data_IF_755663168346
#
_entry.id   IF_755663168346
#
_cell.length_a   1.000
_cell.length_b   1.000
_cell.length_c   1.000
_cell.angle_alpha   90.00
_cell.angle_beta   90.00
_cell.angle_gamma   90.00
#
_symmetry.space_group_name_H-M   'P 1'
#
loop_
_entity.id
_entity.type
_entity.pdbx_description
1 polymer ?
#
# COMPACT_ATOMS: atom_id res chain seq x y z
N UNK A 1 8.63 24.88 -4.09
CA UNK A 1 7.53 25.52 -3.01
C UNK A 1 6.53 24.66 -3.28
N UNK A 2 6.08 23.94 -2.46
CA UNK A 2 5.25 22.35 -2.49
C UNK A 2 3.64 23.36 -2.61
N UNK A 3 2.61 22.77 -2.87
CA UNK A 3 1.32 22.73 -3.53
C UNK A 3 0.50 22.88 -2.01
N UNK A 4 0.65 22.17 -1.37
CA UNK A 4 -0.08 22.05 -0.11
C UNK A 4 0.29 23.40 0.95
N UNK A 5 -0.85 23.50 1.87
CA UNK A 5 -0.93 24.78 2.74
C UNK A 5 0.02 24.44 4.13
N UNK A 6 0.22 24.89 4.67
CA UNK A 6 0.64 24.50 6.44
C UNK A 6 -0.66 24.21 6.88
N UNK A 7 -1.82 24.18 7.02
CA UNK A 7 -2.73 23.77 7.86
C UNK A 7 -3.09 21.91 6.81
N UNK A 8 -3.05 21.71 5.44
CA UNK A 8 -2.49 20.49 4.81
C UNK A 8 -1.37 19.82 5.28
N UNK A 9 0.02 20.50 5.40
CA UNK A 9 1.04 19.62 5.75
C UNK A 9 0.93 18.56 7.67
N UNK A 10 0.21 19.98 8.33
CA UNK A 10 0.01 19.71 9.83
C UNK A 10 -1.18 18.43 9.60
N UNK A 11 -2.48 18.02 9.10
CA UNK A 11 -2.84 17.05 9.16
C UNK A 11 -2.54 15.96 8.83
N UNK A 12 -1.35 16.11 7.62
CA UNK A 12 -1.06 14.61 7.52
C UNK A 12 0.56 14.40 8.20
N UNK A 13 1.14 15.15 8.72
CA UNK A 13 1.64 15.13 10.06
C UNK A 13 1.09 14.43 11.11
N UNK A 14 -0.24 14.69 11.82
CA UNK A 14 -1.32 14.26 12.86
C UNK A 14 -1.54 12.91 12.26
N UNK A 15 -1.38 12.30 11.19
CA UNK A 15 -1.09 10.92 11.15
C UNK A 15 -0.23 10.09 10.78
N UNK A 16 0.87 11.14 10.45
CA UNK A 16 2.23 10.47 10.66
C UNK A 16 2.71 9.77 12.06
N UNK A 17 2.28 10.98 13.18
CA UNK A 17 2.50 10.70 14.52
C UNK A 17 1.25 9.69 14.91
N UNK A 18 0.24 9.60 14.56
CA UNK A 18 -1.09 8.69 15.01
C UNK A 18 0.07 7.08 14.65
N UNK A 19 0.56 6.98 13.56
CA UNK A 19 1.39 5.58 12.97
C UNK A 19 2.74 5.75 13.95
N UNK A 20 3.00 6.18 15.01
CA UNK A 20 4.07 6.09 15.98
C UNK A 20 5.30 7.15 15.01
N UNK A 21 5.43 7.25 13.92
CA UNK A 21 6.55 8.12 13.23
C UNK A 21 7.11 9.59 14.50
N UNK A 22 8.56 9.70 14.84
CA UNK A 22 8.79 10.48 15.51
C UNK A 22 9.22 11.46 14.48
N UNK A 23 9.54 13.27 15.48
CA UNK A 23 9.68 14.18 14.41
C UNK A 23 10.53 14.17 13.05
N UNK A 24 12.01 13.57 13.31
CA UNK A 24 12.51 13.32 12.47
C UNK A 24 12.02 12.45 11.12
N UNK A 25 11.54 11.68 11.66
CA UNK A 25 10.95 10.27 10.47
C UNK A 25 9.72 11.25 9.45
N UNK A 26 8.99 12.29 10.60
CA UNK A 26 7.63 12.78 9.78
C UNK A 26 8.77 13.91 8.86
N UNK A 27 9.69 14.68 9.60
CA UNK A 27 10.29 15.92 8.26
C UNK A 27 11.08 14.92 7.48
N UNK A 28 11.61 13.72 7.53
CA UNK A 28 12.32 13.16 6.32
C UNK A 28 11.29 12.56 5.33
N UNK A 29 10.19 11.90 6.15
CA UNK A 29 8.98 11.42 5.43
C UNK A 29 8.46 11.84 4.39
N UNK A 30 7.95 13.07 4.49
CA UNK A 30 6.96 13.83 4.12
C UNK A 30 7.08 14.33 2.70
N UNK A 31 8.49 14.72 2.47
CA UNK A 31 8.50 14.76 0.82
C UNK A 31 8.01 13.52 -0.02
N UNK A 32 8.48 12.49 0.35
CA UNK A 32 7.70 11.51 -0.25
C UNK A 32 5.91 11.19 -0.54
N UNK A 33 5.59 11.46 0.73
CA UNK A 33 4.07 11.83 0.93
C UNK A 33 3.16 12.71 0.03
N UNK A 34 3.87 14.37 0.13
CA UNK A 34 3.46 15.33 -0.76
C UNK A 34 3.67 15.20 -2.34
N UNK A 35 4.88 14.58 -2.63
CA UNK A 35 5.23 13.80 -3.82
C UNK A 35 3.66 12.91 -4.75
N UNK A 36 3.55 12.43 -4.22
CA UNK A 36 2.56 11.10 -4.04
C UNK A 36 1.00 11.99 -4.25
N UNK A 37 0.94 12.94 -3.25
CA UNK A 37 -0.20 13.74 -3.04
C UNK A 37 -0.47 14.37 -4.57
N UNK A 38 0.26 15.00 -4.91
CA UNK A 38 0.75 16.09 -5.84
C UNK A 38 0.97 15.40 -7.16
N UNK A 39 0.98 13.74 -7.47
CA UNK A 39 1.04 13.32 -8.59
C UNK A 39 -0.32 12.61 -8.75
N UNK A 40 -0.59 12.30 -8.04
CA UNK A 40 -1.83 11.18 -8.11
C UNK A 40 -3.70 12.27 -7.75
N UNK A 41 -3.13 13.08 -7.40
CA UNK A 41 -4.07 14.74 -7.10
C UNK A 41 -5.49 14.34 -5.93
N UNK A 42 -4.69 13.48 -5.42
CA UNK A 42 -5.23 13.16 -3.97
C UNK A 42 -5.28 14.03 -2.40
N UNK A 43 -5.71 14.01 -1.66
CA UNK A 43 -5.63 14.65 -0.62
C UNK A 43 -3.97 14.17 0.43
N UNK A 44 -3.86 15.34 0.69
CA UNK A 44 -2.02 15.12 1.60
C UNK A 44 -2.46 14.03 2.85
N UNK A 45 -3.81 14.57 3.63
CA UNK A 45 -3.77 13.84 5.08
C UNK A 45 -4.14 12.41 4.70
N UNK A 46 -5.30 11.87 3.56
CA UNK A 46 -6.15 11.23 2.76
C UNK A 46 -4.36 10.12 2.47
N UNK A 47 -4.04 10.23 1.84
CA UNK A 47 -2.40 10.09 1.06
C UNK A 47 -1.39 9.78 2.35
N UNK A 48 -0.90 10.57 3.35
CA UNK A 48 -0.45 9.93 4.50
C UNK A 48 -0.91 8.88 5.33
N UNK A 49 -2.15 9.08 5.10
CA UNK A 49 -2.61 8.13 6.39
C UNK A 49 -2.50 6.66 5.27
N UNK A 50 -2.39 6.28 3.86
CA UNK A 50 -2.12 5.14 3.58
C UNK A 50 -0.61 4.97 3.49
N UNK A 51 -0.31 5.92 3.38
CA UNK A 51 1.27 5.65 3.11
C UNK A 51 1.77 4.81 4.54
N UNK A 52 1.74 5.80 5.76
CA UNK A 52 2.46 5.29 7.16
C UNK A 52 1.62 4.14 7.67
N UNK A 53 0.25 3.92 6.77
CA UNK A 53 -0.19 2.52 7.63
C UNK A 53 0.02 1.23 6.36
N UNK A 54 0.70 2.05 5.19
CA UNK A 54 0.95 0.75 4.37
C UNK A 54 2.39 0.40 5.03
N UNK A 55 3.38 1.34 4.97
CA UNK A 55 4.84 1.13 5.54
C UNK A 55 4.93 0.05 6.74
N UNK A 56 4.15 0.48 7.56
CA UNK A 56 3.80 0.05 8.97
C UNK A 56 3.62 -1.66 8.74
N UNK A 57 2.44 -2.15 7.90
CA UNK A 57 2.28 -3.28 8.05
C UNK A 57 3.35 -4.07 6.81
N UNK A 58 3.95 -3.40 5.84
CA UNK A 58 5.24 -4.14 5.49
C UNK A 58 6.79 -4.20 6.17
N UNK A 59 6.47 -3.44 7.39
CA UNK A 59 7.94 -3.46 8.21
C UNK A 59 8.44 -2.35 7.80
N UNK A 60 8.46 -1.09 6.72
CA UNK A 60 9.24 -0.32 6.61
C UNK A 60 9.24 0.98 7.33
N UNK A 61 9.82 1.59 6.94
CA UNK A 61 10.64 2.86 7.86
C UNK A 61 9.80 4.20 7.29
N UNK A 62 10.04 5.09 7.68
CA UNK A 62 9.37 6.63 7.68
C UNK A 62 10.63 7.21 6.05
N UNK A 63 12.16 6.42 6.21
CA UNK A 63 12.91 6.68 5.46
C UNK A 63 12.63 5.66 3.81
N UNK A 64 11.61 4.47 3.75
CA UNK A 64 10.88 3.97 2.18
C UNK A 64 9.67 5.01 2.19
N UNK A 65 9.15 5.95 2.84
CA UNK A 65 7.94 6.84 2.33
C UNK A 65 8.56 7.01 0.63
N UNK A 66 9.47 7.60 0.48
CA UNK A 66 9.52 8.14 -0.71
C UNK A 66 9.58 6.94 -2.22
N UNK A 67 10.29 6.04 -1.50
CA UNK A 67 10.41 4.47 -2.22
C UNK A 67 8.97 4.25 -2.27
N UNK A 68 8.27 3.76 -1.27
CA UNK A 68 6.54 3.07 -1.31
C UNK A 68 5.79 4.17 -2.22
N UNK A 69 6.19 5.61 -1.90
CA UNK A 69 5.21 6.87 -2.99
C UNK A 69 5.51 6.11 -4.44
N UNK A 70 6.80 5.80 -4.93
CA UNK A 70 7.21 5.89 -6.49
C UNK A 70 6.41 4.20 -7.23
N UNK A 71 6.13 3.51 -5.87
CA UNK A 71 5.49 2.70 -6.02
C UNK A 71 4.12 2.62 -6.17
N UNK A 72 3.02 3.72 -5.65
CA UNK A 72 2.24 3.28 -5.74
C UNK A 72 2.05 4.34 -6.73
N UNK A 73 2.73 5.91 -7.41
CA UNK A 73 2.39 6.62 -8.23
C UNK A 73 2.71 5.31 -9.66
N UNK A 74 3.51 4.85 -9.58
CA UNK A 74 3.69 3.36 -10.72
C UNK A 74 2.55 2.63 -11.28
N UNK A 75 1.85 2.04 -10.11
CA UNK A 75 1.18 1.42 -10.26
C UNK A 75 -0.40 1.97 -10.68
N UNK A 76 -0.17 3.11 -10.02
CA UNK A 76 -1.23 4.06 -10.35
C UNK A 76 -1.35 4.59 -11.80
N UNK A 77 -0.25 4.82 -12.44
CA UNK A 77 -0.55 5.60 -13.61
C UNK A 77 -0.30 4.14 -14.68
N UNK A 78 -0.05 2.93 -14.67
CA UNK A 78 0.22 2.01 -15.01
C UNK A 78 -1.36 1.03 -15.31
N UNK A 79 -1.92 1.05 -13.97
CA UNK A 79 -2.97 0.01 -13.94
C UNK A 79 -4.48 0.55 -14.12
N UNK A 80 -5.59 -0.09 -14.13
CA UNK A 80 -6.95 0.38 -13.89
C UNK A 80 -7.32 0.84 -11.89
N UNK A 81 -6.29 1.25 -11.51
CA UNK A 81 -6.33 1.87 -10.28
C UNK A 81 -6.34 2.91 -10.09
N UNK A 82 -5.72 3.46 -8.63
CA UNK A 82 -5.65 5.12 -8.40
C UNK A 82 -4.87 4.67 -6.63
N UNK A 83 -4.41 5.80 -6.48
CA UNK A 83 -3.95 5.36 -4.66
C UNK A 83 -4.40 5.27 -4.05
N UNK A 84 -6.17 6.11 -3.43
CA UNK A 84 -7.43 5.44 -2.89
C UNK A 84 -7.67 4.13 -2.63
N UNK A 85 -7.93 3.57 -4.23
CA UNK A 85 -8.00 2.16 -4.09
C UNK A 85 -7.16 1.18 -4.17
N UNK A 86 -5.65 1.50 -4.28
CA UNK A 86 -4.32 0.96 -3.67
C UNK A 86 -4.31 0.96 -2.04
N UNK A 87 -4.76 1.95 -1.43
CA UNK A 87 -4.76 2.18 -0.31
C UNK A 87 -6.18 1.17 0.65
N UNK A 88 -6.82 1.50 -0.06
CA UNK A 88 -8.24 0.38 0.73
C UNK A 88 -7.87 -0.88 0.10
N UNK A 89 -6.83 -1.48 -0.79
CA UNK A 89 -6.49 -2.54 -1.06
C UNK A 89 -5.64 -3.56 0.36
N UNK A 90 -4.43 -2.39 0.23
CA UNK A 90 -3.32 -2.72 1.53
C UNK A 90 -4.27 -2.80 2.89
N UNK A 91 -5.25 -2.02 3.06
CA UNK A 91 -5.34 -1.95 4.33
C UNK A 91 -6.30 -3.30 4.71
N UNK A 92 -6.37 -4.36 3.77
CA UNK A 92 -6.50 -5.88 3.92
C UNK A 92 -5.59 -6.91 3.89
N UNK A 93 -4.52 -6.30 2.77
CA UNK A 93 -3.49 -7.42 2.14
C UNK A 93 -2.24 -6.94 2.38
N UNK A 94 -1.88 -5.62 3.36
CA UNK A 94 -0.54 -5.45 3.49
C UNK A 94 -0.24 -6.02 4.78
N UNK A 95 -1.16 -6.28 5.64
CA UNK A 95 -0.36 -6.92 7.19
C UNK A 95 -0.12 -8.50 6.74
N UNK A 96 -1.35 -9.30 6.11
CA UNK A 96 -0.37 -10.64 5.73
C UNK A 96 0.30 -10.75 4.38
N UNK A 97 0.48 -9.89 4.04
CA UNK A 97 1.15 -9.73 2.86
C UNK A 97 2.87 -9.48 3.45
N UNK A 98 3.23 -8.12 4.47
CA UNK A 98 4.15 -7.65 5.19
C UNK A 98 4.87 -9.28 6.06
N UNK A 99 3.75 -10.44 6.72
CA UNK A 99 4.27 -10.95 7.84
C UNK A 99 4.58 -12.15 6.94
N UNK A 100 4.34 -12.09 6.18
CA UNK A 100 5.26 -13.18 5.10
C UNK A 100 6.14 -13.02 4.47
N UNK A 101 6.67 -11.99 4.46
CA UNK A 101 8.04 -11.41 3.93
C UNK A 101 7.89 -10.68 2.39
N UNK A 102 6.52 -10.58 1.33
CA UNK A 102 6.15 -10.01 0.27
C UNK A 102 6.59 -9.06 0.84
N UNK A 103 7.27 -8.05 -0.53
CA UNK A 103 7.85 -6.83 -0.73
C UNK A 103 6.22 -6.35 -1.02
N UNK A 104 6.53 -4.87 -1.05
CA UNK A 104 5.51 -3.44 -1.15
C UNK A 104 5.24 -3.84 -2.74
N UNK A 105 6.25 -3.71 -3.57
CA UNK A 105 6.40 -3.63 -5.21
C UNK A 105 5.94 -4.88 -5.59
N UNK A 106 5.91 -6.24 -5.18
CA UNK A 106 5.32 -7.29 -5.73
C UNK A 106 3.46 -7.15 -5.30
N UNK A 107 3.39 -6.76 -3.99
CA UNK A 107 2.29 -6.55 -3.65
C UNK A 107 1.43 -5.72 -4.93
N UNK A 108 1.67 -4.61 -4.75
CA UNK A 108 1.49 -3.68 -6.00
C UNK A 108 1.63 -4.03 -7.22
N UNK A 109 2.22 -5.04 -7.72
CA UNK A 109 2.28 -5.68 -9.13
C UNK A 109 1.00 -6.17 -9.18
N UNK A 110 0.49 -7.21 -8.64
CA UNK A 110 -0.17 -8.37 -8.23
C UNK A 110 -1.52 -7.18 -8.23
N UNK A 111 -2.09 -6.32 -6.78
CA UNK A 111 -3.17 -5.50 -7.06
C UNK A 111 -3.40 -4.54 -8.32
N UNK A 112 -2.18 -4.12 -9.15
CA UNK A 112 -2.50 -3.88 -10.58
C UNK A 112 -2.87 -4.52 -11.47
N UNK A 113 -2.28 -5.92 -11.45
CA UNK A 113 -3.20 -7.08 -12.50
C UNK A 113 -4.65 -7.26 -12.42
N UNK A 114 -4.41 -7.41 -10.88
CA UNK A 114 -6.31 -7.75 -10.35
C UNK A 114 -7.36 -6.48 -11.20
N UNK A 115 -6.54 -5.06 -10.54
CA UNK A 115 -7.19 -3.93 -10.91
C UNK A 115 -7.44 -3.84 -12.90
N UNK A 116 -6.56 -4.30 -13.20
CA UNK A 116 -6.73 -4.28 -14.86
C UNK A 116 -7.66 -5.62 -15.01
N UNK A 117 -8.29 -6.56 -14.19
CA UNK A 117 -9.21 -7.75 -14.45
C UNK A 117 -10.75 -7.17 -13.55
N UNK A 118 -10.34 -5.98 -13.31
CA UNK A 118 -11.59 -5.18 -12.66
C UNK A 118 -11.80 -5.79 -11.28
N UNK A 119 -11.08 -6.29 -10.72
CA UNK A 119 -11.02 -6.79 -9.21
C UNK A 119 -10.30 -5.77 -8.27
N UNK A 120 -10.73 -4.63 -7.19
CA UNK A 120 -10.23 -3.27 -7.51
C UNK A 120 -11.50 -3.40 -5.94
N UNK A 121 -10.28 -2.54 -5.43
CA UNK A 121 -9.61 -1.96 -3.81
C UNK A 121 -10.25 -2.78 -2.81
N UNK A 122 -11.61 -2.87 -1.99
CA UNK A 122 -11.97 -3.75 -0.81
C UNK A 122 -11.93 -5.49 -1.38
N UNK A 123 -12.18 -5.67 -2.56
CA UNK A 123 -12.51 -6.93 -3.22
C UNK A 123 -11.42 -7.18 -3.26
N UNK A 124 -10.20 -6.32 -4.17
CA UNK A 124 -9.02 -7.19 -4.66
C UNK A 124 -8.30 -7.15 -3.13
N UNK A 125 -8.46 -6.33 -2.32
CA UNK A 125 -7.37 -6.90 -0.75
C UNK A 125 -8.00 -7.99 -0.25
N UNK A 126 -9.57 -8.29 -0.05
CA UNK A 126 -9.57 -9.55 0.61
C UNK A 126 -9.70 -10.78 -0.14
N UNK A 127 -9.75 -10.46 -1.65
CA UNK A 127 -9.39 -11.49 -2.29
C UNK A 127 -7.98 -12.19 -2.12
N UNK A 128 -6.68 -11.56 -2.43
CA UNK A 128 -5.74 -11.13 -2.58
C UNK A 128 -5.12 -12.19 -1.06
N UNK A 129 -5.70 -11.43 -0.05
CA UNK A 129 -5.51 -11.97 1.30
C UNK A 129 -6.01 -13.42 1.55
N UNK A 130 -6.77 -13.88 1.27
CA UNK A 130 -7.83 -14.92 1.41
C UNK A 130 -7.01 -16.14 0.06
N UNK A 131 -6.17 -15.50 -0.82
CA UNK A 131 -5.46 -16.30 -1.47
C UNK A 131 -3.90 -16.48 -1.13
N UNK A 132 -3.19 -15.34 -0.45
CA UNK A 132 -2.44 -15.97 0.32
C UNK A 132 -2.17 -16.68 1.16
N UNK A 133 -3.07 -16.44 2.32
CA UNK A 133 -3.34 -17.21 3.53
C UNK A 133 -3.45 -19.04 3.37
N UNK A 134 -4.45 -19.07 2.14
CA UNK A 134 -4.52 -20.78 1.82
C UNK A 134 -3.19 -21.44 1.08
N UNK A 135 -2.24 -20.43 0.55
CA UNK A 135 -1.24 -20.75 -0.40
C UNK A 135 0.11 -21.29 1.01
N UNK A 136 -0.24 -20.42 1.91
CA UNK A 136 0.76 -20.17 3.40
C UNK A 136 0.13 -21.64 4.22
N UNK A 137 -0.93 -22.34 4.52
CA UNK A 137 -1.83 -22.96 5.12
C UNK A 137 -2.80 -23.38 3.98
N UNK A 138 -2.72 -24.83 3.45
CA UNK A 138 -3.44 -25.11 2.24
C UNK A 138 -4.38 -26.39 2.73
N UNK A 139 -5.66 -26.24 2.85
CA UNK A 139 -6.38 -27.11 3.04
C UNK A 139 -6.11 -28.63 2.31
N UNK A 140 -6.65 -29.79 2.31
CA UNK A 140 -6.35 -30.90 1.22
C UNK A 140 -6.70 -30.46 0.24
N UNK A 141 -8.39 -29.66 0.34
CA UNK A 141 -8.41 -29.73 -1.64
C UNK A 141 -7.65 -28.34 -2.25
N UNK A 142 -6.83 -27.62 -1.34
CA UNK A 142 -6.03 -26.37 -1.98
C UNK A 142 -4.69 -27.11 -2.24
N UNK A 143 -4.47 -28.22 -1.46
CA UNK A 143 -2.89 -28.52 -1.79
C UNK A 143 -2.83 -30.11 -2.70
N UNK A 144 -4.08 -30.30 -2.90
CA UNK A 144 -4.40 -31.20 -4.20
C UNK A 144 -4.67 -30.42 -5.31
N UNK A 145 -4.73 -29.42 -5.66
CA UNK A 145 -4.73 -28.16 -6.68
C UNK A 145 -3.35 -27.48 -6.88
N UNK A 146 -2.94 -27.50 -5.78
CA UNK A 146 -1.52 -26.98 -5.99
C UNK A 146 -0.36 -28.55 -6.54
N UNK A 147 -0.50 -29.03 -6.51
CA UNK A 147 -0.03 -30.37 -6.64
C UNK A 147 -0.15 -30.48 -8.15
N UNK A 148 -1.91 -30.44 -8.88
CA UNK A 148 -1.70 -30.63 -10.33
C UNK A 148 -1.20 -29.63 -10.75
N UNK A 149 -1.31 -28.16 -10.48
CA UNK A 149 -0.93 -27.19 -11.37
C UNK A 149 0.41 -26.84 -11.31
N UNK A 150 1.49 -27.89 -10.37
CA UNK A 150 2.77 -28.01 -9.82
C UNK A 150 3.54 -26.43 -9.47
N UNK A 151 2.15 -25.81 -8.68
CA UNK A 151 2.55 -24.50 -7.43
C UNK A 151 2.53 -25.26 -5.57
#
# INVERSE_FOLDING_TARGET
KTKFSASEAADAMNYMAMAGWKTNDMLSGIEGIMNLAAASGEDLASTSDIVTDALTAFGLTAADSGHFADILAAASSNANTNVSMMGETFKYAAPVLGSLGYSAEDSAIAIGLMANAGIKSSQAGTALRSAITNLAKPTDTVASAMEQYGI
#
